data_IF_589219120814
#
_entry.id   IF_589219120814
#
_cell.length_a   1.000
_cell.length_b   1.000
_cell.length_c   1.000
_cell.angle_alpha   90.00
_cell.angle_beta   90.00
_cell.angle_gamma   90.00
#
_symmetry.space_group_name_H-M   'P 1'
#
loop_
_entity.id
_entity.type
_entity.pdbx_description
1 polymer ?
#
# COMPACT_ATOMS: atom_id res chain seq x y z
N UNK A 1 23.06 32.97 -18.76
CA UNK A 1 24.12 33.21 -18.07
C UNK A 1 24.93 32.08 -17.57
N UNK A 2 25.69 31.61 -17.96
CA UNK A 2 26.30 30.73 -17.58
C UNK A 2 26.26 30.85 -15.62
N UNK A 3 26.21 29.30 -15.37
CA UNK A 3 26.92 28.85 -14.00
C UNK A 3 28.53 28.03 -13.94
N UNK A 4 29.60 28.79 -13.25
CA UNK A 4 31.04 28.03 -12.90
C UNK A 4 31.14 28.09 -11.61
N UNK A 5 31.07 26.71 -11.18
CA UNK A 5 31.00 26.15 -9.66
C UNK A 5 32.65 26.64 -9.35
N UNK A 6 33.09 26.37 -8.31
CA UNK A 6 34.50 26.61 -7.64
C UNK A 6 34.02 26.31 -6.30
N UNK A 7 34.56 24.85 -5.82
CA UNK A 7 34.34 24.34 -4.71
C UNK A 7 35.46 24.71 -3.50
N UNK A 8 35.52 25.76 -2.40
CA UNK A 8 36.97 25.67 -1.82
C UNK A 8 36.48 24.78 -0.39
N UNK A 9 37.53 24.31 -0.01
CA UNK A 9 37.80 23.78 1.60
C UNK A 9 36.91 24.36 2.49
N UNK A 10 36.59 23.47 3.39
CA UNK A 10 35.35 23.49 5.15
C UNK A 10 36.56 24.00 5.78
N UNK A 11 36.58 25.31 6.78
CA UNK A 11 36.85 25.53 7.72
C UNK A 11 35.85 25.15 8.53
N UNK A 12 36.50 24.63 10.27
CA UNK A 12 36.20 24.17 11.53
C UNK A 12 35.04 26.05 11.85
N UNK A 13 34.06 25.69 12.16
CA UNK A 13 34.09 27.22 12.83
C UNK A 13 33.51 27.14 14.19
N UNK A 14 33.92 28.16 14.86
CA UNK A 14 34.37 28.98 16.02
C UNK A 14 32.60 28.53 17.01
N UNK A 15 32.78 28.73 18.22
CA UNK A 15 31.51 28.77 19.26
C UNK A 15 30.58 29.99 18.80
N UNK A 16 31.09 30.94 18.53
CA UNK A 16 30.01 32.12 17.96
C UNK A 16 29.55 32.13 16.47
N UNK A 17 30.26 31.35 15.88
CA UNK A 17 30.10 30.88 14.50
C UNK A 17 28.73 29.84 14.06
N UNK A 18 28.73 29.05 15.13
CA UNK A 18 28.09 27.71 15.35
C UNK A 18 26.56 28.61 15.73
N UNK A 19 26.64 29.82 17.05
CA UNK A 19 25.32 30.61 17.47
C UNK A 19 24.77 31.15 16.10
N UNK A 20 25.46 31.76 15.49
CA UNK A 20 24.68 32.64 14.46
C UNK A 20 24.27 31.70 13.11
N UNK A 21 24.72 30.16 13.12
CA UNK A 21 24.29 29.06 11.93
C UNK A 21 22.89 28.95 12.94
N UNK A 22 22.58 28.83 14.05
CA UNK A 22 22.00 28.65 14.59
C UNK A 22 20.14 29.57 14.60
N UNK A 23 20.82 30.82 14.35
CA UNK A 23 19.83 31.89 14.66
C UNK A 23 19.62 32.08 13.28
N UNK A 24 20.67 31.76 12.47
CA UNK A 24 20.39 31.98 10.83
C UNK A 24 19.05 30.50 10.13
N UNK A 25 19.77 28.88 11.17
CA UNK A 25 18.43 28.16 10.37
C UNK A 25 17.08 28.35 11.28
N UNK A 26 17.28 29.17 12.29
CA UNK A 26 15.91 29.81 12.97
C UNK A 26 15.23 30.78 12.80
N UNK A 27 15.65 31.08 11.79
CA UNK A 27 15.28 31.98 10.85
C UNK A 27 14.64 32.44 9.53
N UNK A 28 15.28 31.26 8.93
CA UNK A 28 15.43 30.50 8.00
C UNK A 28 14.65 29.29 7.51
N UNK A 29 14.45 28.40 8.48
CA UNK A 29 13.64 27.37 8.16
C UNK A 29 13.98 26.15 7.71
N UNK A 30 15.24 26.22 7.53
CA UNK A 30 15.61 25.05 6.49
C UNK A 30 16.46 23.83 7.97
N UNK A 31 15.47 23.27 7.95
CA UNK A 31 15.74 21.86 8.73
C UNK A 31 16.87 21.02 8.34
N UNK A 32 17.27 20.63 9.41
CA UNK A 32 18.57 19.40 8.92
C UNK A 32 18.23 18.15 8.79
N UNK A 33 18.31 17.43 8.27
CA UNK A 33 17.13 15.86 7.79
C UNK A 33 18.34 15.14 9.14
N UNK A 34 18.01 13.95 9.64
CA UNK A 34 18.71 13.21 10.38
C UNK A 34 18.78 11.49 9.17
N UNK A 35 19.63 11.06 8.78
CA UNK A 35 19.57 9.81 8.16
C UNK A 35 20.15 8.92 8.80
N UNK A 36 19.09 7.96 9.37
CA UNK A 36 19.70 6.65 10.00
C UNK A 36 20.26 5.54 9.34
N UNK A 37 21.36 5.13 9.59
CA UNK A 37 21.41 3.99 8.88
C UNK A 37 22.02 2.83 9.58
N UNK A 38 21.39 1.82 9.71
CA UNK A 38 22.02 0.82 10.30
C UNK A 38 22.54 -0.37 9.53
N UNK A 39 23.48 -1.27 10.10
CA UNK A 39 24.36 -2.34 9.62
C UNK A 39 23.72 -3.85 10.18
N UNK A 40 23.35 -4.88 9.61
CA UNK A 40 22.96 -5.96 10.57
C UNK A 40 24.44 -7.08 10.20
N UNK A 41 24.65 -7.46 11.03
CA UNK A 41 25.66 -8.35 10.95
C UNK A 41 25.27 -9.84 10.48
N UNK A 42 25.81 -9.83 9.25
CA UNK A 42 25.47 -11.59 9.26
C UNK A 42 26.28 -12.63 10.16
N UNK A 43 25.30 -13.55 10.92
CA UNK A 43 25.93 -14.86 11.27
C UNK A 43 26.27 -15.46 10.26
N UNK A 44 27.63 -15.81 10.18
CA UNK A 44 28.15 -17.07 9.38
C UNK A 44 28.07 -18.19 10.48
N UNK A 45 27.12 -19.07 10.38
CA UNK A 45 26.82 -20.01 10.91
C UNK A 45 27.33 -21.38 10.39
N UNK A 46 28.67 -21.57 10.61
CA UNK A 46 29.28 -23.06 9.87
C UNK A 46 28.37 -24.29 10.83
N UNK A 47 27.91 -24.50 10.51
CA UNK A 47 27.63 -26.44 11.20
C UNK A 47 26.01 -26.70 11.70
N UNK A 48 25.98 -27.38 10.71
CA UNK A 48 24.57 -29.04 10.87
C UNK A 48 23.38 -28.52 11.30
N UNK A 49 22.44 -28.69 10.83
CA UNK A 49 20.78 -29.54 11.10
C UNK A 49 19.77 -27.91 10.77
N UNK A 50 19.14 -28.73 9.40
CA UNK A 50 18.58 -27.66 8.61
C UNK A 50 17.44 -27.14 9.26
N UNK A 51 17.05 -26.22 9.49
CA UNK A 51 15.29 -25.63 9.21
C UNK A 51 15.63 -24.36 8.35
N UNK A 52 15.16 -24.72 7.07
CA UNK A 52 14.57 -23.89 6.12
C UNK A 52 13.69 -22.66 7.11
N UNK A 53 14.24 -21.73 7.46
CA UNK A 53 13.85 -20.09 7.48
C UNK A 53 13.16 -20.11 6.32
N UNK A 54 11.84 -20.55 6.29
CA UNK A 54 10.34 -19.97 6.31
C UNK A 54 10.23 -18.10 6.45
N UNK A 55 10.27 -17.60 5.40
CA UNK A 55 10.21 -15.89 5.76
C UNK A 55 8.89 -16.06 6.31
N UNK A 56 7.82 -15.72 7.23
CA UNK A 56 7.05 -15.46 7.44
C UNK A 56 6.41 -14.08 6.69
N UNK A 57 7.50 -13.28 7.02
CA UNK A 57 6.67 -12.07 6.57
C UNK A 57 6.86 -11.23 7.90
N UNK A 58 7.22 -12.06 9.41
CA UNK A 58 7.07 -11.29 11.01
C UNK A 58 8.30 -11.49 11.18
N UNK A 59 8.66 -9.59 11.50
CA UNK A 59 10.08 -8.76 11.99
C UNK A 59 11.06 -8.53 11.02
N UNK A 60 10.79 -9.10 9.71
CA UNK A 60 10.81 -7.88 8.68
C UNK A 60 10.38 -8.53 7.08
N UNK A 61 10.09 -7.41 6.72
CA UNK A 61 9.18 -7.25 5.19
C UNK A 61 9.33 -8.18 4.22
N UNK A 62 8.69 -9.99 4.45
CA UNK A 62 8.94 -10.54 2.82
C UNK A 62 8.94 -10.13 1.99
N UNK A 63 9.69 -10.00 1.00
CA UNK A 63 9.63 -9.74 -0.68
C UNK A 63 9.11 -10.67 -1.70
N UNK A 64 7.80 -10.35 -2.37
CA UNK A 64 7.20 -11.02 -3.70
C UNK A 64 7.71 -10.81 -4.68
N UNK A 65 8.20 -11.26 -5.44
CA UNK A 65 8.28 -10.92 -6.75
C UNK A 65 7.73 -11.87 -8.02
N UNK A 66 7.56 -13.35 -7.90
CA UNK A 66 6.92 -13.71 -8.59
C UNK A 66 5.60 -13.78 -9.29
N UNK A 67 5.08 -13.88 -10.60
CA UNK A 67 3.83 -13.21 -11.12
C UNK A 67 2.80 -13.94 -10.20
N UNK A 68 2.72 -15.09 -9.63
CA UNK A 68 1.94 -15.35 -8.14
C UNK A 68 2.41 -16.06 -7.18
N UNK A 69 1.31 -16.12 -5.81
CA UNK A 69 2.16 -16.77 -4.84
C UNK A 69 1.28 -16.35 -3.55
N UNK A 70 1.61 -16.55 -2.67
CA UNK A 70 0.87 -17.55 -1.53
C UNK A 70 1.55 -16.69 0.01
N UNK A 71 0.93 -16.33 0.27
CA UNK A 71 1.69 -16.38 2.30
C UNK A 71 0.28 -16.41 3.10
N UNK A 72 0.63 -16.14 4.40
CA UNK A 72 0.24 -16.84 5.43
C UNK A 72 0.36 -15.99 6.48
N UNK A 73 -0.65 -15.95 7.84
CA UNK A 73 -0.21 -15.36 9.08
C UNK A 73 0.89 -16.89 9.45
N UNK A 74 1.50 -15.91 10.53
CA UNK A 74 2.57 -16.92 11.11
C UNK A 74 1.45 -18.17 11.48
N UNK A 75 2.32 -19.20 11.72
CA UNK A 75 1.66 -20.70 12.34
C UNK A 75 0.76 -21.02 11.53
N UNK A 76 -0.24 -20.60 10.34
CA UNK A 76 -1.23 -21.05 10.29
C UNK A 76 -0.95 -22.52 9.31
N UNK A 77 -2.23 -23.35 9.62
CA UNK A 77 -2.97 -23.16 9.41
C UNK A 77 -3.40 -23.16 11.48
N UNK A 78 -2.54 -22.68 11.98
CA UNK A 78 -2.58 -22.64 13.63
C UNK A 78 -2.70 -21.25 13.92
N UNK A 79 -3.48 -20.65 15.40
CA UNK A 79 -3.77 -19.52 15.49
C UNK A 79 -1.96 -18.50 15.60
N UNK A 80 -2.63 -17.54 15.18
CA UNK A 80 -1.10 -16.41 14.82
C UNK A 80 -1.14 -16.16 16.53
N UNK A 81 0.23 -15.56 16.99
CA UNK A 81 0.29 -15.12 18.28
C UNK A 81 0.23 -13.30 18.44
N UNK A 82 -0.14 -12.63 19.72
CA UNK A 82 -0.23 -11.65 20.09
C UNK A 82 1.19 -10.73 19.91
N UNK A 83 0.95 -9.54 19.51
CA UNK A 83 2.01 -8.67 19.25
C UNK A 83 2.70 -8.62 18.03
N UNK A 84 2.37 -9.41 16.84
CA UNK A 84 2.60 -10.14 15.91
C UNK A 84 3.05 -8.93 15.12
N UNK A 85 3.82 -8.69 14.25
CA UNK A 85 3.94 -7.28 13.19
C UNK A 85 4.77 -7.64 12.13
N UNK A 86 3.36 -8.00 10.76
CA UNK A 86 4.42 -8.93 9.70
C UNK A 86 4.06 -7.95 8.29
N UNK A 87 4.78 -7.69 7.23
CA UNK A 87 4.67 -7.34 6.36
C UNK A 87 4.94 -8.28 5.05
N UNK A 88 4.11 -7.97 3.75
CA UNK A 88 4.23 -8.75 2.71
C UNK A 88 4.46 -7.48 1.57
N UNK A 89 5.64 -7.43 0.76
CA UNK A 89 5.81 -6.28 -0.44
C UNK A 89 5.74 -7.25 -1.58
N UNK A 90 4.55 -7.31 -2.35
CA UNK A 90 4.64 -7.50 -3.62
C UNK A 90 4.60 -6.76 -4.99
N UNK A 91 5.59 -7.15 -5.85
CA UNK A 91 5.97 -6.47 -6.86
C UNK A 91 5.82 -7.29 -7.88
N UNK A 92 5.53 -6.88 -9.16
CA UNK A 92 5.24 -7.92 -10.19
C UNK A 92 5.27 -7.00 -11.19
N UNK A 93 5.81 -7.35 -12.78
CA UNK A 93 6.29 -6.49 -13.78
C UNK A 93 5.32 -4.76 -13.97
N UNK A 94 6.04 -4.40 -14.33
CA UNK A 94 5.34 -2.82 -14.59
C UNK A 94 4.27 -2.87 -15.92
N UNK A 95 4.05 -3.80 -16.18
CA UNK A 95 2.83 -3.81 -17.49
C UNK A 95 1.71 -4.40 -16.54
N UNK A 96 1.75 -4.77 -15.27
CA UNK A 96 0.57 -5.73 -14.17
C UNK A 96 -0.02 -4.97 -13.44
N UNK A 97 -1.13 -5.45 -12.59
CA UNK A 97 -1.32 -5.31 -11.54
C UNK A 97 -1.84 -6.14 -10.75
N UNK A 98 -1.50 -6.34 -9.62
CA UNK A 98 -1.79 -7.52 -8.65
C UNK A 98 -3.53 -7.44 -8.26
N UNK A 99 -3.77 -8.58 -8.71
CA UNK A 99 -4.60 -9.13 -7.99
C UNK A 99 -4.80 -10.01 -6.76
N UNK A 100 -5.29 -9.75 -5.45
CA UNK A 100 -5.33 -10.36 -4.15
C UNK A 100 -6.45 -10.61 -3.41
N UNK A 101 -6.72 -12.06 -3.29
CA UNK A 101 -7.60 -12.46 -2.06
C UNK A 101 -7.53 -13.52 -1.53
N UNK A 102 -8.14 -13.84 -0.57
CA UNK A 102 -7.69 -14.41 0.98
C UNK A 102 -8.88 -16.05 0.89
N UNK A 103 -8.13 -17.43 1.00
CA UNK A 103 -8.60 -18.53 1.02
C UNK A 103 -9.27 -18.60 1.83
N UNK A 104 -8.26 -17.99 3.26
CA UNK A 104 -9.25 -18.10 4.94
C UNK A 104 -8.78 -17.01 5.28
N UNK A 105 -10.01 -16.67 6.24
CA UNK A 105 -9.10 -15.32 6.98
C UNK A 105 -10.50 -15.65 8.54
N UNK A 106 -9.53 -15.45 9.46
CA UNK A 106 -10.14 -15.28 10.69
C UNK A 106 -9.52 -14.38 11.73
N UNK A 107 -9.65 -13.71 11.66
CA UNK A 107 -8.95 -12.23 12.41
C UNK A 107 -9.78 -12.36 14.09
N UNK A 108 -9.54 -11.53 15.00
CA UNK A 108 -9.93 -10.96 16.30
C UNK A 108 -11.07 -9.67 15.45
N UNK A 109 -12.15 -9.59 16.05
CA UNK A 109 -13.35 -8.71 15.93
C UNK A 109 -13.27 -7.66 16.55
N UNK A 110 -13.53 -6.50 16.00
CA UNK A 110 -13.40 -4.95 16.51
C UNK A 110 -13.76 -3.84 16.18
N UNK A 111 -14.75 -3.10 16.40
CA UNK A 111 -15.39 -2.16 15.96
C UNK A 111 -14.11 -1.30 15.03
N UNK A 112 -14.57 -1.10 13.90
CA UNK A 112 -12.96 -0.30 13.26
C UNK A 112 -11.66 -1.01 12.94
N UNK A 113 -11.65 -2.41 12.85
CA UNK A 113 -10.61 -3.35 13.42
C UNK A 113 -10.00 -2.64 13.94
N UNK A 114 -9.86 -1.87 15.19
CA UNK A 114 -9.16 -0.90 16.11
C UNK A 114 -8.19 -2.00 16.68
N UNK A 115 -8.30 -3.31 16.89
CA UNK A 115 -7.39 -4.38 17.40
C UNK A 115 -6.05 -5.50 16.72
N UNK A 116 -7.00 -6.74 16.20
CA UNK A 116 -6.22 -7.30 14.94
C UNK A 116 -6.63 -6.66 13.50
N UNK A 117 -5.71 -6.52 12.62
CA UNK A 117 -6.18 -6.26 11.41
C UNK A 117 -5.22 -6.27 10.24
N UNK A 118 -5.14 -6.66 9.41
CA UNK A 118 -5.11 -6.52 7.34
C UNK A 118 -5.22 -5.24 7.06
N UNK A 119 -3.79 -4.45 6.83
CA UNK A 119 -4.04 -3.30 6.28
C UNK A 119 -3.62 -3.64 4.80
N UNK A 120 -3.91 -3.24 3.41
CA UNK A 120 -3.80 -3.76 2.38
C UNK A 120 -3.30 -2.13 1.33
N UNK A 121 -2.47 -1.70 1.03
CA UNK A 121 -1.63 -0.56 0.10
C UNK A 121 -1.71 -0.33 -0.78
N UNK A 122 -1.99 0.45 -1.83
CA UNK A 122 -0.93 0.74 -2.77
C UNK A 122 -0.08 1.89 -3.14
N UNK A 123 0.35 2.05 -4.44
CA UNK A 123 0.71 3.53 -4.43
C UNK A 123 -0.42 4.86 -4.08
N UNK A 124 -1.50 4.49 -3.99
CA UNK A 124 -2.22 6.07 -3.66
C UNK A 124 -2.37 5.82 -2.25
N UNK A 125 -2.43 4.78 -1.58
CA UNK A 125 -2.51 4.60 -0.12
C UNK A 125 -3.69 3.46 0.38
N UNK A 126 -4.36 3.58 1.21
CA UNK A 126 -4.93 1.99 2.07
C UNK A 126 -6.18 2.28 0.68
N UNK A 127 -6.13 1.03 0.54
CA UNK A 127 -7.17 0.45 -0.36
C UNK A 127 -7.68 -0.76 0.32
N UNK A 128 -8.14 -1.38 1.82
CA UNK A 128 -8.38 -2.06 2.40
C UNK A 128 -8.03 -2.28 3.99
N UNK A 129 -8.73 -2.05 5.30
CA UNK A 129 -8.38 -2.72 6.34
C UNK A 129 -10.07 -3.36 6.91
N UNK A 130 -8.92 -4.98 6.91
CA UNK A 130 -9.78 -5.77 7.03
C UNK A 130 -9.89 -6.89 8.79
N UNK A 131 -11.03 -7.18 9.53
CA UNK A 131 -10.53 -7.35 10.37
C UNK A 131 -11.72 -8.73 10.54
N UNK A 132 -12.53 -9.17 11.95
CA UNK A 132 -13.50 -10.55 12.06
C UNK A 132 -13.01 -11.83 11.17
N UNK A 133 -13.90 -12.34 10.86
CA UNK A 133 -14.65 -13.78 10.64
C UNK A 133 -14.67 -13.92 8.90
N UNK A 134 -15.37 -12.77 7.97
CA UNK A 134 -15.88 -12.52 7.10
C UNK A 134 -14.72 -12.33 6.05
N UNK A 135 -14.57 -13.23 5.11
CA UNK A 135 -13.45 -13.05 3.85
C UNK A 135 -13.48 -11.67 3.36
N UNK A 136 -12.50 -10.77 3.19
CA UNK A 136 -12.59 -9.87 2.39
C UNK A 136 -13.14 -10.39 1.00
N UNK A 137 -13.30 -9.89 -0.09
CA UNK A 137 -13.60 -9.46 -1.64
C UNK A 137 -12.28 -9.71 -1.68
N UNK A 138 -12.71 -9.95 -3.16
CA UNK A 138 -11.33 -9.41 -3.57
C UNK A 138 -10.63 -8.49 -4.63
N UNK A 139 -9.29 -8.17 -4.30
CA UNK A 139 -9.06 -6.76 -5.05
C UNK A 139 -8.28 -6.75 -5.72
N UNK A 140 -7.85 -5.57 -6.26
CA UNK A 140 -7.18 -5.54 -7.36
C UNK A 140 -6.20 -4.19 -7.46
N UNK A 141 -4.93 -3.97 -7.41
CA UNK A 141 -4.48 -2.78 -6.87
C UNK A 141 -4.33 -1.67 -8.05
N UNK A 142 -4.18 -0.83 -7.97
CA UNK A 142 -3.89 0.33 -9.24
C UNK A 142 -2.13 -0.06 -10.24
N UNK A 143 -1.81 -0.47 -9.27
CA UNK A 143 -0.55 -0.49 -10.41
C UNK A 143 0.07 -1.89 -10.17
N UNK A 144 1.34 -2.20 -9.88
CA UNK A 144 2.32 -3.19 -10.06
C UNK A 144 3.06 -3.24 -8.64
N UNK A 145 2.67 -2.85 -7.45
CA UNK A 145 3.07 -2.88 -6.15
C UNK A 145 1.97 -2.62 -5.15
N UNK A 146 2.36 -3.94 -4.17
CA UNK A 146 1.27 -3.43 -3.12
C UNK A 146 1.83 -3.85 -1.77
N UNK A 147 1.61 -3.58 -0.99
CA UNK A 147 1.89 -3.92 0.59
C UNK A 147 0.52 -4.41 1.69
N UNK A 148 1.21 -5.48 2.02
CA UNK A 148 0.10 -6.20 3.00
C UNK A 148 0.69 -5.97 3.92
N UNK A 149 0.41 -5.47 5.11
CA UNK A 149 0.36 -5.41 6.48
C UNK A 149 -0.41 -6.39 7.75
N UNK A 150 0.00 -7.22 9.09
CA UNK A 150 -0.61 -7.72 9.26
C UNK A 150 -0.48 -7.68 10.74
N UNK A 151 -0.87 -6.48 11.59
CA UNK A 151 -1.03 -6.37 12.97
C UNK A 151 -1.78 -6.69 14.24
N UNK A 152 -1.53 -7.26 15.14
CA UNK A 152 -1.78 -7.65 16.31
C UNK A 152 -1.71 -7.21 17.52
N UNK A 153 -2.90 -7.19 18.47
CA UNK A 153 -2.54 -6.20 19.62
C UNK A 153 -2.15 -7.39 21.06
N UNK A 154 -2.64 -7.58 22.24
CA UNK A 154 -1.42 -8.40 23.48
C UNK A 154 -2.51 -9.48 23.86
N UNK A 155 -3.51 -9.06 23.05
CA UNK A 155 -4.84 -9.89 23.35
C UNK A 155 -5.77 -10.58 22.23
N UNK A 156 -6.54 -11.75 22.29
CA UNK A 156 -7.11 -12.58 21.25
C UNK A 156 -6.34 -12.81 20.05
N UNK A 157 -6.52 -14.32 20.15
CA UNK A 157 -5.62 -14.75 18.44
C UNK A 157 -6.85 -15.18 17.72
N UNK A 158 -6.88 -15.39 17.08
CA UNK A 158 -8.04 -16.76 15.86
C UNK A 158 -6.81 -16.93 14.86
N UNK A 159 -7.26 -18.03 14.35
CA UNK A 159 -6.89 -19.14 12.83
C UNK A 159 -5.78 -18.19 11.96
N UNK A 160 -6.04 -17.03 11.99
CA UNK A 160 -5.21 -16.20 10.96
C UNK A 160 -5.68 -16.51 9.45
N UNK A 161 -4.91 -16.38 8.24
CA UNK A 161 -5.48 -15.92 7.30
C UNK A 161 -4.25 -16.90 6.32
N UNK A 162 -5.12 -16.90 5.05
CA UNK A 162 -4.28 -17.65 3.87
C UNK A 162 -4.67 -16.76 2.71
N UNK A 163 -3.57 -15.80 1.89
CA UNK A 163 -3.86 -15.05 1.09
C UNK A 163 -3.06 -15.51 -0.10
N UNK A 164 -3.38 -15.63 -1.56
CA UNK A 164 -3.17 -15.55 -2.73
C UNK A 164 -3.01 -14.24 -3.75
N UNK A 165 -2.22 -14.13 -4.57
CA UNK A 165 -2.19 -13.18 -5.72
C UNK A 165 -1.54 -13.80 -6.82
N UNK A 166 -2.32 -12.66 -7.59
CA UNK A 166 -1.47 -13.10 -9.23
C UNK A 166 -1.41 -11.63 -10.14
N UNK A 167 -0.54 -11.66 -11.23
CA UNK A 167 -0.23 -10.55 -11.92
C UNK A 167 -1.14 -10.97 -12.94
N UNK A 168 -2.20 -9.71 -13.00
CA UNK A 168 -3.32 -10.08 -14.58
C UNK A 168 -2.95 -8.69 -14.72
N UNK A 169 -3.64 -8.69 -16.17
CA UNK A 169 -3.51 -7.25 -17.29
C UNK A 169 -4.74 -6.12 -16.99
N UNK A 170 -4.67 -5.11 -16.58
CA UNK A 170 -5.60 -3.76 -16.31
C UNK A 170 -6.84 -4.06 -17.16
N UNK A 171 -6.56 -4.53 -18.34
CA UNK A 171 -7.94 -4.74 -18.87
C UNK A 171 -8.98 -5.85 -18.32
N UNK A 172 -7.96 -6.59 -17.51
CA UNK A 172 -9.14 -7.97 -16.90
C UNK A 172 -9.65 -7.65 -15.69
N UNK A 173 -9.33 -6.01 -14.91
CA UNK A 173 -9.58 -5.50 -13.22
C UNK A 173 -11.59 -5.94 -13.86
N UNK A 174 -11.97 -5.18 -14.39
CA UNK A 174 -13.94 -5.09 -14.89
C UNK A 174 -14.26 -6.36 -14.70
N UNK A 175 -13.66 -7.35 -15.35
CA UNK A 175 -14.38 -8.72 -15.54
C UNK A 175 -14.09 -9.44 -13.96
N UNK A 176 -13.07 -9.13 -12.97
CA UNK A 176 -12.86 -9.32 -11.45
C UNK A 176 -13.62 -8.77 -10.51
N UNK A 177 -13.47 -7.34 -10.33
CA UNK A 177 -14.08 -6.65 -9.92
C UNK A 177 -15.71 -6.03 -9.62
N UNK A 178 -16.15 -6.18 -11.13
CA UNK A 178 -17.54 -5.99 -11.48
C UNK A 178 -17.54 -4.79 -12.21
N UNK A 179 -16.23 -3.66 -11.75
CA UNK A 179 -15.89 -2.58 -12.53
C UNK A 179 -14.65 -1.93 -12.50
N UNK A 180 -14.13 -0.96 -12.67
CA UNK A 180 -12.98 -0.82 -12.60
C UNK A 180 -11.91 -0.48 -13.61
N UNK A 181 -11.18 -0.25 -13.91
CA UNK A 181 -10.05 -0.83 -15.32
C UNK A 181 -9.21 0.55 -15.35
N UNK A 182 -8.39 0.08 -16.60
CA UNK A 182 -7.91 1.47 -17.79
C UNK A 182 -8.57 2.05 -18.65
N UNK A 183 -8.77 3.68 -18.51
CA UNK A 183 -9.83 4.23 -19.59
C UNK A 183 -8.77 4.73 -20.12
N UNK A 184 -8.83 5.12 -21.20
CA UNK A 184 -7.53 5.64 -22.33
C UNK A 184 -8.43 6.05 -23.43
N UNK A 185 -8.00 7.49 -23.42
CA UNK A 185 -8.36 8.42 -24.96
C UNK A 185 -8.99 10.21 -24.12
N UNK A 186 -9.36 10.93 -25.38
CA UNK A 186 -10.12 12.27 -25.19
C UNK A 186 -11.33 12.22 -23.94
N UNK A 187 -12.27 10.95 -24.31
CA UNK A 187 -13.18 11.40 -23.54
C UNK A 187 -13.82 9.29 -22.74
N UNK A 188 -14.33 9.97 -21.87
CA UNK A 188 -14.87 7.69 -21.51
C UNK A 188 -15.55 8.40 -20.17
N UNK A 189 -16.48 7.18 -19.88
CA UNK A 189 -17.72 7.17 -18.61
C UNK A 189 -17.21 6.81 -18.24
N UNK A 190 -17.29 6.62 -16.25
CA UNK A 190 -17.26 5.64 -15.37
C UNK A 190 -19.07 5.53 -14.38
N UNK A 191 -19.09 4.25 -14.02
CA UNK A 191 -20.22 4.26 -13.63
C UNK A 191 -19.91 2.80 -12.60
N UNK A 192 -20.74 2.94 -11.06
CA UNK A 192 -20.87 1.75 -10.10
C UNK A 192 -21.65 0.97 -11.44
N UNK A 193 -21.65 -0.58 -10.61
CA UNK A 193 -22.04 -2.08 -11.45
C UNK A 193 -23.13 -1.83 -11.03
N UNK A 194 -24.02 -2.54 -12.00
CA UNK A 194 -25.74 -1.84 -11.25
C UNK A 194 -26.50 -0.68 -11.87
N UNK A 195 -25.77 0.65 -11.81
CA UNK A 195 -26.32 1.43 -12.61
C UNK A 195 -26.96 1.71 -13.63
N UNK A 196 -28.19 2.45 -13.53
CA UNK A 196 -28.85 3.00 -12.64
C UNK A 196 -29.72 1.93 -12.43
N UNK A 197 -30.19 0.52 -12.67
CA UNK A 197 -31.03 -0.14 -12.19
C UNK A 197 -30.52 -0.55 -10.55
N UNK A 198 -29.89 -0.90 -10.25
CA UNK A 198 -29.25 -1.78 -8.86
C UNK A 198 -28.35 -0.37 -7.75
N UNK A 199 -28.48 -0.50 -6.89
CA UNK A 199 -27.54 0.08 -5.90
C UNK A 199 -25.94 -0.45 -6.01
N UNK A 200 -25.06 -0.18 -5.54
CA UNK A 200 -23.49 -0.29 -5.50
C UNK A 200 -23.77 -1.44 -4.15
N UNK A 201 -22.63 -2.40 -4.80
CA UNK A 201 -22.43 -3.76 -3.41
C UNK A 201 -21.77 -2.98 -2.16
N UNK A 202 -22.24 -3.29 -1.18
CA UNK A 202 -21.68 -3.50 -0.17
C UNK A 202 -19.87 -3.85 0.41
N UNK A 203 -19.10 -2.92 0.73
CA UNK A 203 -17.74 -3.01 0.78
C UNK A 203 -17.28 -3.07 -0.58
N UNK A 204 -17.83 -2.53 -1.45
CA UNK A 204 -16.54 -3.15 -3.02
C UNK A 204 -15.82 -1.39 -3.03
N UNK A 205 -14.68 -1.84 -4.00
CA UNK A 205 -13.55 -1.11 -4.01
C UNK A 205 -13.36 -1.30 -5.80
N UNK A 206 -13.64 -0.53 -6.04
CA UNK A 206 -13.77 0.00 -7.62
C UNK A 206 -12.56 1.21 -8.19
N UNK A 207 -11.11 0.71 -8.85
CA UNK A 207 -10.79 1.79 -9.28
C UNK A 207 -10.42 2.08 -10.48
N UNK A 208 -10.33 3.92 -10.89
CA UNK A 208 -10.51 3.59 -12.56
C UNK A 208 -8.89 4.57 -12.48
N UNK A 209 -7.93 3.83 -13.49
CA UNK A 209 -6.71 4.68 -14.15
C UNK A 209 -6.99 5.46 -15.36
N UNK A 210 -7.21 6.60 -15.00
CA UNK A 210 -7.41 7.54 -16.34
C UNK A 210 -6.35 8.09 -17.41
N UNK A 211 -6.12 7.46 -18.53
CA UNK A 211 -4.60 8.56 -19.27
C UNK A 211 -5.44 9.17 -20.39
N UNK A 212 -4.87 10.47 -20.61
CA UNK A 212 -5.70 11.06 -21.89
C UNK A 212 -4.38 11.44 -22.51
N UNK A 213 -4.22 12.05 -24.13
CA UNK A 213 -3.57 11.76 -24.66
C UNK A 213 -2.31 13.31 -23.90
N UNK A 214 -0.90 13.12 -24.35
CA UNK A 214 -0.09 14.47 -24.01
C UNK A 214 -0.53 15.62 -23.88
N UNK A 215 -0.46 16.27 -23.31
CA UNK A 215 -0.75 17.75 -23.48
C UNK A 215 -2.21 18.12 -22.86
N UNK A 216 -3.18 16.89 -22.70
CA UNK A 216 -4.35 16.84 -22.55
C UNK A 216 -4.22 16.89 -20.91
N UNK A 217 -5.61 17.50 -20.19
CA UNK A 217 -5.60 17.15 -18.79
C UNK A 217 -7.18 16.72 -18.65
N UNK A 218 -7.54 15.82 -17.42
CA UNK A 218 -8.53 14.92 -17.13
C UNK A 218 -9.46 16.05 -16.58
N UNK A 219 -10.83 16.36 -16.86
CA UNK A 219 -12.09 17.16 -16.69
C UNK A 219 -13.28 15.71 -16.24
N UNK A 220 -13.10 15.89 -14.62
CA UNK A 220 -14.27 15.12 -14.19
C UNK A 220 -15.55 15.47 -13.91
N UNK A 221 -16.88 15.09 -14.80
CA UNK A 221 -18.14 15.89 -14.37
C UNK A 221 -18.93 14.84 -13.68
N UNK A 222 -19.86 14.98 -13.07
CA UNK A 222 -20.88 13.90 -11.93
C UNK A 222 -22.42 14.31 -12.63
N UNK A 223 -22.78 13.19 -13.51
CA UNK A 223 -24.23 13.05 -13.80
C UNK A 223 -25.14 12.75 -12.65
N UNK A 224 -24.57 11.56 -12.08
CA UNK A 224 -25.64 11.46 -10.83
C UNK A 224 -24.31 10.98 -9.47
N UNK A 225 -24.68 11.03 -8.18
CA UNK A 225 -24.09 11.04 -7.08
C UNK A 225 -25.19 10.63 -5.53
N UNK A 226 -24.50 9.24 -5.58
CA UNK A 226 -25.75 9.14 -4.63
C UNK A 226 -24.86 7.86 -3.70
N UNK A 227 -24.29 8.40 -2.57
CA UNK A 227 -23.65 7.51 -1.45
C UNK A 227 -23.72 7.36 -0.26
N UNK A 228 -23.38 6.53 0.94
CA UNK A 228 -24.34 6.40 2.09
C UNK A 228 -23.39 7.66 3.11
N UNK A 229 -24.32 8.42 3.45
CA UNK A 229 -23.27 10.07 3.83
C UNK A 229 -22.97 9.56 4.99
N UNK A 230 -22.91 8.61 5.89
CA UNK A 230 -22.52 8.59 7.30
C UNK A 230 -20.85 8.87 7.80
N UNK A 231 -20.51 9.15 8.98
CA UNK A 231 -19.16 9.05 9.21
C UNK A 231 -18.54 7.90 9.35
N UNK A 232 -17.45 7.66 8.26
CA UNK A 232 -16.40 6.61 8.11
C UNK A 232 -17.84 5.67 6.83
N UNK A 233 -18.82 6.80 6.69
CA UNK A 233 -19.72 6.24 4.92
C UNK A 233 -19.18 5.77 3.81
N UNK A 234 -19.48 5.87 2.49
CA UNK A 234 -18.71 5.38 1.12
C UNK A 234 -18.72 6.89 0.90
N UNK A 235 -17.37 6.62 -0.26
CA UNK A 235 -16.81 7.93 -0.77
C UNK A 235 -16.36 7.09 -1.71
N UNK A 236 -15.86 8.81 -2.66
CA UNK A 236 -15.15 8.76 -3.91
C UNK A 236 -13.99 9.73 -3.87
N UNK A 237 -12.54 9.23 -4.04
CA UNK A 237 -11.48 9.73 -4.12
C UNK A 237 -10.60 10.01 -5.38
N UNK A 238 -10.71 11.63 -5.64
CA UNK A 238 -9.71 11.45 -6.87
C UNK A 238 -8.24 11.96 -6.58
N UNK A 239 -7.09 11.47 -7.41
CA UNK A 239 -5.96 11.47 -7.27
C UNK A 239 -5.45 12.36 -8.34
N UNK A 240 -4.66 13.15 -8.44
CA UNK A 240 -3.52 13.77 -9.24
C UNK A 240 -2.29 12.88 -9.47
N UNK A 241 -2.04 11.78 -10.48
CA UNK A 241 -0.59 11.28 -10.69
C UNK A 241 0.40 11.76 -10.76
N UNK A 242 0.12 13.18 -11.11
CA UNK A 242 1.70 13.68 -11.67
C UNK A 242 2.43 13.92 -10.29
N UNK A 243 1.78 13.61 -9.49
CA UNK A 243 2.30 13.90 -7.64
C UNK A 243 3.43 12.89 -7.05
N UNK A 244 2.88 11.79 -7.69
CA UNK A 244 3.29 10.35 -7.21
C UNK A 244 4.21 10.10 -7.88
N UNK A 245 5.41 10.72 -8.59
CA UNK A 245 6.71 10.20 -9.11
C UNK A 245 7.69 11.16 -8.59
N UNK A 246 8.08 12.34 -7.33
CA UNK A 246 8.64 12.55 -7.03
C UNK A 246 9.15 12.21 -5.41
N UNK A 247 9.32 11.00 -5.41
CA UNK A 247 10.34 10.24 -4.00
C UNK A 247 11.25 9.64 -4.24
#
# INVERSE_FOLDING_TARGET
MEMEFSRKRRRSFTTLEKCLIFLFVALTGVSIGLIVAYVTERKSSAGGGGDAVTDSGCGNPQKLTEPSGEFTSKDYPSSYDNGDSCSWHITVSPDKVIHLWFEDFSLEETDLCSSDFITVQDNLGIIGKYCGRTKPKPLVSLGNSLMVYFNTNDQGIDKGFKARYNAVAPESIAEITGAGGHLQGSNGELQSPGFPVQNYENAALYQWRITVPAGEQVRLTFSSFDLVPDNCGDYVDVYDSAHLGKG
#
